data_IF_313375771103
#
_entry.id   IF_313375771103
#
_cell.length_a   1.000
_cell.length_b   1.000
_cell.length_c   1.000
_cell.angle_alpha   90.00
_cell.angle_beta   90.00
_cell.angle_gamma   90.00
#
_symmetry.space_group_name_H-M   'P 1'
#
loop_
_entity.id
_entity.type
_entity.pdbx_description
1 polymer ?
#
# COMPACT_ATOMS: atom_id res chain seq x y z
N UNK A 1 -19.81 53.76 6.74
CA UNK A 1 -19.99 52.37 5.95
C UNK A 1 -21.34 51.95 6.24
N UNK A 2 -21.16 51.46 4.23
CA UNK A 2 -22.66 51.35 4.52
C UNK A 2 -23.28 49.66 4.75
N UNK A 3 -24.51 49.76 5.33
CA UNK A 3 -25.12 48.60 5.76
C UNK A 3 -24.67 47.31 5.79
N UNK A 4 -24.14 46.98 3.92
CA UNK A 4 -24.18 45.80 2.78
C UNK A 4 -22.63 45.81 3.50
N UNK A 5 -21.74 46.86 3.99
CA UNK A 5 -20.11 46.14 4.73
C UNK A 5 -20.39 45.57 5.68
N UNK A 6 -21.01 45.47 6.63
CA UNK A 6 -21.41 45.53 7.83
C UNK A 6 -22.24 43.99 7.85
N UNK A 7 -23.29 43.56 7.42
CA UNK A 7 -23.73 42.01 6.98
C UNK A 7 -22.49 41.44 6.33
N UNK A 8 -21.87 41.84 5.57
CA UNK A 8 -20.44 41.18 5.15
C UNK A 8 -19.72 40.31 5.97
N UNK A 9 -19.18 41.29 6.76
CA UNK A 9 -18.59 41.26 7.54
C UNK A 9 -18.66 40.38 8.41
N UNK A 10 -20.13 39.93 8.80
CA UNK A 10 -20.82 38.74 9.72
C UNK A 10 -20.33 37.16 9.30
N UNK A 11 -20.75 37.57 7.86
CA UNK A 11 -20.51 36.48 7.34
C UNK A 11 -19.12 35.70 7.07
N UNK A 12 -17.93 36.00 6.97
CA UNK A 12 -16.83 36.53 6.57
C UNK A 12 -16.12 34.94 7.44
N UNK A 13 -16.48 34.85 8.79
CA UNK A 13 -16.28 33.88 9.69
C UNK A 13 -16.94 32.32 9.35
N UNK A 14 -18.23 32.58 9.31
CA UNK A 14 -18.82 30.95 8.64
C UNK A 14 -18.61 30.51 7.54
N UNK A 15 -18.53 31.62 6.49
CA UNK A 15 -17.85 31.02 5.11
C UNK A 15 -16.65 30.38 4.99
N UNK A 16 -15.67 31.24 6.09
CA UNK A 16 -14.07 30.67 5.83
C UNK A 16 -14.27 29.22 6.33
N UNK A 17 -15.46 29.29 7.65
CA UNK A 17 -15.41 27.43 8.25
C UNK A 17 -15.91 26.67 7.30
N UNK A 18 -17.05 27.06 6.33
CA UNK A 18 -17.25 26.15 5.03
C UNK A 18 -16.35 25.94 4.24
N UNK A 19 -15.05 27.03 4.10
CA UNK A 19 -14.16 26.95 2.88
C UNK A 19 -13.42 25.73 3.66
N UNK A 20 -12.80 25.81 4.95
CA UNK A 20 -12.31 24.88 5.77
C UNK A 20 -12.41 23.82 5.47
N UNK A 21 -13.88 23.20 6.28
CA UNK A 21 -14.98 22.45 6.04
C UNK A 21 -14.52 21.81 4.69
N UNK A 22 -14.72 22.46 3.54
CA UNK A 22 -14.93 21.39 2.02
C UNK A 22 -12.81 20.83 1.77
N UNK A 23 -12.20 21.75 2.18
CA UNK A 23 -11.26 21.84 2.02
C UNK A 23 -10.61 20.03 2.64
N UNK A 24 -10.93 19.93 4.42
CA UNK A 24 -10.44 18.99 5.03
C UNK A 24 -11.81 17.51 4.53
N UNK A 25 -12.38 18.03 3.44
CA UNK A 25 -13.44 16.75 2.93
C UNK A 25 -12.99 16.05 1.81
N UNK A 26 -11.85 17.46 0.87
CA UNK A 26 -11.30 17.01 -0.17
C UNK A 26 -10.20 16.39 0.34
N UNK A 27 -9.06 16.96 1.26
CA UNK A 27 -7.79 16.10 1.67
C UNK A 27 -8.18 14.97 2.70
N UNK A 28 -9.38 14.39 3.17
CA UNK A 28 -9.63 13.13 3.99
C UNK A 28 -10.30 12.54 2.40
N UNK A 29 -10.28 12.66 1.74
CA UNK A 29 -11.30 11.59 0.36
C UNK A 29 -9.38 10.99 -0.12
N UNK A 30 -8.57 12.55 0.03
CA UNK A 30 -6.70 11.68 -0.81
C UNK A 30 -6.64 10.94 0.40
N UNK A 31 -6.64 11.06 1.47
CA UNK A 31 -6.17 9.95 2.35
C UNK A 31 -6.75 8.70 2.41
N UNK A 32 -8.10 8.76 1.94
CA UNK A 32 -8.66 7.58 2.19
C UNK A 32 -8.60 7.10 0.93
N UNK A 33 -8.04 7.26 -0.25
CA UNK A 33 -7.78 6.90 -1.78
C UNK A 33 -6.00 6.38 -1.30
N UNK A 34 -5.37 7.16 -0.66
CA UNK A 34 -4.19 6.86 -0.37
C UNK A 34 -4.19 5.14 0.20
N UNK A 35 -5.21 5.15 1.15
CA UNK A 35 -4.94 4.32 2.14
C UNK A 35 -5.80 2.41 1.11
N UNK A 36 -6.91 3.23 0.26
CA UNK A 36 -7.10 2.13 -0.34
C UNK A 36 -6.59 1.75 -1.42
N UNK A 37 -5.65 2.17 -2.12
CA UNK A 37 -4.51 2.24 -3.00
C UNK A 37 -2.99 1.33 -2.11
N UNK A 38 -2.97 1.60 -1.14
CA UNK A 38 -1.89 1.17 -0.31
C UNK A 38 -1.98 -0.45 -0.47
N UNK A 39 -0.17 -1.36 -1.43
CA UNK A 39 -0.53 -2.34 -0.99
C UNK A 39 -0.51 -2.98 -0.08
N UNK A 40 -1.04 -4.14 0.40
CA UNK A 40 -1.20 -5.06 1.26
C UNK A 40 -0.62 -6.22 0.59
N UNK A 41 0.30 -6.64 1.09
CA UNK A 41 0.95 -8.22 0.95
C UNK A 41 0.04 -9.47 1.45
N UNK A 42 -0.33 -10.31 0.74
CA UNK A 42 -1.51 -11.55 1.63
C UNK A 42 -0.87 -11.61 2.63
N UNK A 43 -2.19 -12.30 3.22
CA UNK A 43 -2.16 -12.66 4.89
C UNK A 43 -0.86 -13.79 5.30
N UNK A 44 0.18 -13.80 5.91
CA UNK A 44 1.22 -14.86 6.01
C UNK A 44 0.71 -15.96 6.35
N UNK A 45 -0.39 -16.24 6.88
CA UNK A 45 -0.71 -17.61 7.05
C UNK A 45 -1.01 -18.40 5.97
N UNK A 46 -1.74 -17.51 5.01
CA UNK A 46 -2.09 -18.13 3.41
C UNK A 46 -0.42 -18.59 2.34
N UNK A 47 0.79 -17.82 3.19
CA UNK A 47 1.76 -18.04 2.21
C UNK A 47 2.23 -19.91 2.66
N UNK A 48 2.56 -20.49 1.09
CA UNK A 48 3.74 -21.89 0.98
C UNK A 48 4.64 -21.33 0.88
N UNK A 49 5.54 -22.46 1.89
CA UNK A 49 7.14 -22.73 1.57
C UNK A 49 7.15 -23.71 0.48
N UNK A 50 8.11 -23.25 -0.09
CA UNK A 50 8.83 -24.03 -0.94
C UNK A 50 10.41 -23.93 -1.07
N UNK A 51 10.87 -24.90 -0.74
CA UNK A 51 12.17 -25.37 -0.57
C UNK A 51 12.94 -25.40 -1.95
N UNK A 52 13.99 -24.51 -2.18
CA UNK A 52 14.42 -24.02 -3.17
C UNK A 52 15.84 -23.95 -3.15
N UNK A 53 16.57 -24.86 -4.01
CA UNK A 53 18.50 -24.28 -3.88
C UNK A 53 18.85 -23.31 -4.69
N UNK A 54 18.83 -21.58 -4.36
CA UNK A 54 19.08 -20.52 -5.34
C UNK A 54 20.71 -20.65 -5.25
N UNK A 55 20.75 -20.63 -7.03
CA UNK A 55 22.07 -20.85 -7.05
C UNK A 55 22.75 -19.09 -7.30
N UNK A 56 21.81 -18.38 -7.83
CA UNK A 56 22.15 -16.46 -8.21
C UNK A 56 20.98 -15.79 -7.43
N UNK A 57 21.63 -14.77 -7.33
CA UNK A 57 20.47 -13.52 -7.30
C UNK A 57 20.86 -12.53 -8.65
N UNK A 58 19.95 -11.89 -9.22
CA UNK A 58 19.91 -11.16 -10.60
C UNK A 58 18.72 -10.69 -10.95
N UNK A 59 18.99 -8.91 -11.36
CA UNK A 59 17.67 -8.49 -11.85
C UNK A 59 16.52 -9.91 -12.87
N UNK A 60 15.37 -9.18 -12.25
CA UNK A 60 14.35 -10.18 -13.24
C UNK A 60 14.32 -9.85 -14.50
N UNK A 61 14.48 -11.08 -15.38
CA UNK A 61 14.36 -10.82 -16.95
C UNK A 61 13.49 -10.51 -17.34
N UNK A 62 12.21 -9.57 -16.68
CA UNK A 62 10.51 -9.18 -17.57
C UNK A 62 10.86 -7.36 -17.31
N UNK A 63 10.48 -6.98 -18.06
CA UNK A 63 10.22 -5.61 -18.14
C UNK A 63 8.91 -5.24 -17.46
N UNK A 64 8.20 -4.88 -17.15
CA UNK A 64 6.97 -4.19 -16.33
C UNK A 64 6.25 -5.13 -17.26
N UNK A 65 5.07 -6.25 -16.28
CA UNK A 65 3.83 -6.55 -16.32
C UNK A 65 3.29 -5.47 -15.59
N UNK A 66 1.71 -4.97 -16.99
CA UNK A 66 1.23 -3.71 -16.79
C UNK A 66 0.57 -3.34 -15.29
N UNK A 67 0.78 -4.04 -14.24
CA UNK A 67 0.21 -3.80 -12.87
C UNK A 67 1.03 -2.68 -11.86
N UNK A 68 2.27 -2.76 -12.35
CA UNK A 68 3.24 -1.54 -12.10
C UNK A 68 3.11 -0.47 -12.22
N UNK A 69 2.48 0.25 -12.15
CA UNK A 69 2.42 1.71 -12.32
C UNK A 69 3.25 2.77 -11.66
N UNK A 70 3.67 2.62 -10.72
CA UNK A 70 4.89 2.95 -10.13
C UNK A 70 6.26 3.19 -10.27
N UNK A 71 7.08 3.52 -10.59
CA UNK A 71 8.33 4.13 -10.87
C UNK A 71 8.90 3.51 -12.18
N UNK A 72 9.41 4.41 -12.81
CA UNK A 72 10.38 4.01 -14.16
C UNK A 72 11.54 3.34 -14.07
N UNK A 73 11.96 3.22 -12.83
CA UNK A 73 13.26 2.72 -12.16
C UNK A 73 13.36 1.61 -11.68
N UNK A 74 12.15 0.63 -11.41
CA UNK A 74 11.94 -0.54 -10.30
C UNK A 74 12.43 -1.59 -11.12
N UNK A 75 14.02 -1.97 -11.11
CA UNK A 75 14.63 -3.39 -11.56
C UNK A 75 14.31 -4.36 -10.06
N UNK A 76 13.20 -5.17 -9.98
CA UNK A 76 13.47 -5.63 -9.06
C UNK A 76 14.16 -7.41 -8.85
N UNK A 77 15.02 -7.58 -8.05
CA UNK A 77 15.85 -8.66 -8.07
C UNK A 77 15.04 -10.08 -7.90
N UNK A 78 15.42 -10.72 -8.96
CA UNK A 78 14.97 -12.56 -8.44
C UNK A 78 15.54 -13.72 -8.53
N UNK A 79 15.40 -14.75 -7.61
CA UNK A 79 16.32 -15.71 -7.21
C UNK A 79 16.08 -16.36 -8.33
N UNK A 80 17.09 -17.28 -8.54
CA UNK A 80 17.18 -18.06 -9.51
C UNK A 80 17.66 -19.79 -9.26
N UNK A 81 17.26 -20.94 -9.95
CA UNK A 81 17.78 -21.92 -9.62
C UNK A 81 17.97 -22.95 -10.84
N UNK A 82 18.62 -23.39 -10.56
CA UNK A 82 19.27 -24.11 -11.72
C UNK A 82 18.02 -25.97 -11.74
N UNK A 83 17.29 -25.99 -10.58
CA UNK A 83 16.76 -26.85 -10.39
C UNK A 83 15.27 -26.63 -11.09
N UNK A 84 14.96 -25.15 -11.29
CA UNK A 84 13.88 -24.36 -11.96
C UNK A 84 14.42 -23.69 -12.71
N UNK A 85 15.13 -23.80 -14.05
CA UNK A 85 15.43 -23.09 -15.52
C UNK A 85 14.80 -21.89 -15.47
N UNK A 86 13.35 -22.20 -15.69
CA UNK A 86 12.40 -21.59 -16.50
C UNK A 86 11.47 -21.04 -15.53
N UNK A 87 12.19 -20.75 -14.04
CA UNK A 87 11.56 -20.02 -13.00
C UNK A 87 12.13 -18.49 -12.55
N UNK A 88 11.62 -17.49 -12.54
CA UNK A 88 12.39 -16.45 -11.68
C UNK A 88 11.10 -16.03 -10.52
N UNK A 89 12.06 -16.58 -9.10
CA UNK A 89 11.06 -15.67 -7.97
C UNK A 89 11.74 -14.63 -7.87
N UNK A 90 10.72 -13.45 -8.04
CA UNK A 90 10.92 -12.04 -7.74
C UNK A 90 10.75 -11.84 -5.98
N UNK A 91 12.01 -11.50 -5.51
CA UNK A 91 12.24 -11.34 -4.43
C UNK A 91 11.39 -9.52 -3.78
N UNK A 92 10.68 -9.78 -2.58
CA UNK A 92 10.04 -8.69 -2.54
C UNK A 92 10.96 -7.96 -1.32
N UNK A 93 12.10 -8.45 -1.27
CA UNK A 93 13.14 -7.36 -0.20
C UNK A 93 14.72 -8.27 -0.84
N UNK A 94 15.69 -7.34 -0.54
CA UNK A 94 16.87 -7.94 -0.83
C UNK A 94 17.55 -8.20 0.74
N UNK A 95 18.20 -9.31 0.79
CA UNK A 95 18.68 -9.69 1.95
C UNK A 95 19.98 -9.75 2.05
N UNK A 96 20.76 -8.44 2.72
CA UNK A 96 22.62 -8.06 2.81
C UNK A 96 22.91 -9.53 3.22
N UNK A 97 24.10 -9.74 2.79
CA UNK A 97 25.39 -11.13 2.81
C UNK A 97 24.89 -12.23 2.85
N UNK A 98 23.49 -12.83 1.94
CA UNK A 98 23.67 -13.97 1.31
C UNK A 98 24.59 -14.25 0.60
N UNK A 99 25.43 -15.38 1.06
CA UNK A 99 25.93 -16.30 0.05
C UNK A 99 25.49 -17.26 -0.37
N UNK A 100 25.56 -17.37 -1.99
CA UNK A 100 24.71 -18.07 -2.81
C UNK A 100 25.91 -19.24 -3.43
N UNK A 101 26.23 -20.24 -4.12
CA UNK A 101 24.72 -21.28 -3.81
C UNK A 101 23.69 -21.69 -2.53
N UNK A 102 22.53 -21.47 -2.58
CA UNK A 102 22.47 -22.43 -1.12
C UNK A 102 20.71 -22.26 -1.22
N UNK A 103 20.69 -23.46 -0.08
CA UNK A 103 19.00 -24.05 -0.18
C UNK A 103 18.27 -23.06 1.06
N UNK A 104 17.27 -22.69 0.19
CA UNK A 104 16.71 -21.66 0.96
C UNK A 104 14.85 -22.08 1.23
N UNK A 105 14.14 -21.44 1.78
CA UNK A 105 12.98 -22.20 1.81
C UNK A 105 11.93 -20.49 2.09
N UNK A 106 11.69 -20.56 0.49
CA UNK A 106 11.23 -19.18 0.08
C UNK A 106 9.66 -19.38 0.09
N UNK A 107 9.11 -18.52 1.00
CA UNK A 107 7.80 -18.59 1.24
C UNK A 107 6.73 -17.38 0.26
N UNK A 108 5.97 -18.26 -0.45
CA UNK A 108 5.31 -17.60 -1.58
C UNK A 108 3.64 -17.94 -1.52
N UNK A 109 3.11 -17.24 -2.57
CA UNK A 109 1.33 -17.02 -2.69
C UNK A 109 0.91 -18.17 -3.54
N UNK A 110 2.02 -19.03 -4.27
CA UNK A 110 1.38 -20.44 -4.58
C UNK A 110 1.91 -21.57 -4.28
N UNK A 111 1.11 -22.34 -4.40
CA UNK A 111 1.30 -23.76 -4.56
C UNK A 111 2.34 -24.44 -4.92
N UNK A 112 3.28 -25.27 -4.41
CA UNK A 112 4.52 -25.80 -5.24
C UNK A 112 3.81 -26.69 -5.81
N UNK A 113 2.73 -27.70 -6.15
CA UNK A 113 2.31 -28.18 -7.24
C UNK A 113 2.31 -27.25 -8.66
N UNK A 114 1.59 -26.22 -8.31
CA UNK A 114 1.24 -25.08 -9.89
C UNK A 114 2.98 -24.89 -9.99
N UNK A 115 3.91 -24.85 -9.07
CA UNK A 115 5.11 -24.51 -10.12
C UNK A 115 5.85 -25.89 -10.82
N UNK A 116 4.87 -26.98 -10.92
CA UNK A 116 5.64 -28.26 -11.68
C UNK A 116 4.79 -27.79 -13.19
N UNK A 117 3.17 -27.90 -12.86
CA UNK A 117 2.32 -27.62 -14.19
C UNK A 117 2.69 -27.03 -15.05
N UNK A 118 3.05 -25.44 -14.40
CA UNK A 118 3.46 -24.36 -15.49
C UNK A 118 4.28 -24.35 -16.35
N UNK A 119 5.51 -25.28 -15.69
CA UNK A 119 6.51 -25.14 -15.96
C UNK A 119 7.03 -26.56 -17.17
N UNK A 120 6.42 -27.43 -17.44
CA UNK A 120 6.43 -28.54 -18.08
C UNK A 120 6.02 -28.45 -19.57
N UNK A 121 5.44 -27.30 -19.66
CA UNK A 121 5.01 -27.15 -21.21
C UNK A 121 4.51 -25.65 -21.76
N UNK A 122 4.85 -24.82 -20.99
CA UNK A 122 4.95 -23.39 -21.58
C UNK A 122 6.24 -23.03 -21.52
N UNK A 123 6.59 -22.12 -22.42
CA UNK A 123 7.50 -21.16 -23.02
C UNK A 123 7.04 -19.85 -22.16
N UNK A 124 6.23 -19.22 -21.81
CA UNK A 124 5.21 -18.56 -21.26
C UNK A 124 5.46 -17.91 -20.10
N UNK A 125 6.03 -19.12 -19.26
CA UNK A 125 5.85 -18.89 -17.96
C UNK A 125 7.05 -17.48 -16.76
N UNK A 126 7.80 -17.07 -17.87
CA UNK A 126 8.75 -16.24 -17.83
C UNK A 126 7.91 -14.70 -17.89
N UNK A 127 6.59 -15.33 -17.71
CA UNK A 127 6.19 -13.44 -17.56
C UNK A 127 5.06 -13.38 -16.71
N UNK A 128 5.09 -14.02 -15.96
CA UNK A 128 4.36 -14.35 -13.95
C UNK A 128 4.80 -14.99 -13.15
N UNK A 129 5.36 -13.81 -12.45
CA UNK A 129 6.94 -13.44 -11.36
C UNK A 129 5.92 -14.46 -10.32
N UNK A 130 6.78 -14.98 -9.77
CA UNK A 130 6.47 -15.96 -8.59
C UNK A 130 6.88 -15.22 -7.55
N UNK A 131 5.93 -14.07 -6.78
CA UNK A 131 6.43 -13.36 -5.55
C UNK A 131 6.94 -13.91 -4.72
N UNK A 132 7.92 -13.80 -3.53
CA UNK A 132 8.40 -14.48 -2.51
C UNK A 132 8.27 -12.93 -2.02
N UNK A 133 7.34 -13.51 -0.43
CA UNK A 133 7.38 -12.83 0.35
C UNK A 133 8.09 -12.69 1.56
N UNK A 134 8.51 -13.99 1.80
CA UNK A 134 9.10 -14.27 2.81
C UNK A 134 11.07 -15.46 2.85
N UNK A 135 11.69 -15.53 3.23
CA UNK A 135 12.83 -15.89 3.22
C UNK A 135 13.31 -16.92 4.34
N UNK A 136 13.27 -18.26 4.79
CA UNK A 136 13.99 -18.64 5.64
C UNK A 136 15.05 -19.76 5.30
N UNK A 137 16.07 -19.96 6.34
CA UNK A 137 17.69 -20.64 6.01
C UNK A 137 16.58 -22.01 6.52
N UNK A 138 17.29 -23.34 6.38
CA UNK A 138 16.65 -24.58 6.60
C UNK A 138 16.73 -24.79 7.85
N UNK A 139 17.74 -24.23 8.40
CA UNK A 139 17.65 -24.34 10.10
C UNK A 139 16.52 -23.39 10.64
N UNK A 140 15.58 -23.24 10.30
CA UNK A 140 14.64 -21.90 10.75
C UNK A 140 14.67 -20.70 11.05
N UNK A 141 15.92 -20.79 10.45
CA UNK A 141 16.47 -18.92 10.68
C UNK A 141 15.92 -18.23 9.82
N UNK A 142 14.91 -17.18 10.31
CA UNK A 142 14.26 -16.16 9.16
C UNK A 142 15.04 -15.08 9.24
N UNK A 143 15.32 -15.53 7.57
CA UNK A 143 16.61 -14.00 6.77
C UNK A 143 15.20 -12.95 6.67
N UNK A 144 14.22 -13.18 6.20
CA UNK A 144 13.10 -12.04 5.89
C UNK A 144 11.76 -12.68 6.43
N UNK A 145 10.92 -11.45 7.29
CA UNK A 145 9.92 -12.10 7.95
C UNK A 145 8.77 -11.09 6.76
N UNK A 146 7.80 -12.45 6.37
CA UNK A 146 6.39 -11.90 6.43
C UNK A 146 5.21 -11.01 6.88
N UNK A 147 5.74 -11.39 8.36
CA UNK A 147 4.72 -11.69 9.10
C UNK A 147 5.11 -10.04 9.69
N UNK A 148 5.87 -9.46 9.89
CA UNK A 148 6.59 -8.13 10.13
C UNK A 148 6.06 -7.15 8.77
N UNK A 149 6.43 -7.98 7.96
CA UNK A 149 6.18 -6.78 6.43
C UNK A 149 4.82 -6.84 6.14
N UNK A 150 3.67 -7.57 6.25
CA UNK A 150 2.15 -7.85 6.61
C UNK A 150 1.75 -6.86 7.34
N UNK A 151 2.16 -6.88 8.92
CA UNK A 151 2.19 -5.86 10.27
C UNK A 151 2.43 -4.49 9.72
N UNK A 152 3.54 -4.64 9.52
CA UNK A 152 4.17 -2.70 9.09
C UNK A 152 3.08 -2.25 7.68
N UNK A 153 3.13 -3.15 6.85
CA UNK A 153 1.72 -2.67 5.77
C UNK A 153 0.28 -2.03 6.48
N UNK A 154 -0.28 -3.38 6.95
CA UNK A 154 -1.50 -2.97 7.57
C UNK A 154 -1.33 -1.64 8.82
N UNK A 155 -0.55 -1.65 9.45
CA UNK A 155 -0.62 -0.48 10.37
C UNK A 155 -0.12 1.01 9.71
N UNK A 156 0.30 0.82 8.74
CA UNK A 156 0.87 2.01 8.05
C UNK A 156 -0.76 2.25 7.35
N UNK A 157 -1.71 1.21 6.48
CA UNK A 157 -2.87 1.58 6.25
C UNK A 157 -4.34 1.74 7.40
N UNK A 158 -3.96 1.28 8.03
CA UNK A 158 -4.89 1.72 9.19
C UNK A 158 -4.48 2.68 9.86
N UNK A 159 -3.25 3.74 9.66
CA UNK A 159 -3.06 4.49 10.45
C UNK A 159 -3.46 6.21 9.45
N UNK A 160 -3.54 5.81 8.31
CA UNK A 160 -4.14 6.60 6.97
C UNK A 160 -5.50 6.49 7.18
N UNK A 161 -6.19 5.38 7.33
CA UNK A 161 -7.39 5.37 7.51
C UNK A 161 -7.92 6.09 8.57
N UNK A 162 -7.16 6.40 9.59
CA UNK A 162 -7.42 7.08 10.81
C UNK A 162 -7.60 8.52 10.52
N UNK A 163 -6.34 9.06 10.14
CA UNK A 163 -5.92 10.34 9.84
C UNK A 163 -7.08 10.82 8.65
N UNK A 164 -7.70 9.86 8.44
CA UNK A 164 -9.00 10.30 7.22
C UNK A 164 -10.06 10.61 8.03
N UNK A 165 -10.40 9.77 8.72
CA UNK A 165 -11.57 9.84 9.64
C UNK A 165 -11.38 11.24 10.53
N UNK A 166 -10.18 11.39 11.16
CA UNK A 166 -9.82 12.45 11.77
C UNK A 166 -10.24 13.63 11.04
N UNK A 167 -10.07 13.43 10.13
CA UNK A 167 -10.84 14.64 8.38
C UNK A 167 -11.88 14.81 8.91
N UNK A 168 -12.65 13.42 9.02
CA UNK A 168 -14.15 14.01 8.36
C UNK A 168 -14.78 14.43 10.01
N UNK A 169 -14.10 14.29 11.01
CA UNK A 169 -14.48 14.68 12.45
C UNK A 169 -14.18 16.29 12.57
N UNK A 170 -12.80 16.97 12.14
CA UNK A 170 -12.54 18.12 12.41
C UNK A 170 -13.60 19.21 11.21
N UNK A 171 -13.47 18.48 10.12
CA UNK A 171 -14.43 18.92 9.25
C UNK A 171 -15.95 18.70 9.44
N UNK A 172 -16.74 18.38 10.35
CA UNK A 172 -18.12 17.92 10.61
C UNK A 172 -18.15 18.99 12.16
N UNK A 173 -17.28 19.40 13.01
CA UNK A 173 -16.68 20.70 14.00
C UNK A 173 -16.90 21.97 12.84
N UNK A 174 -16.33 22.31 11.86
CA UNK A 174 -16.58 22.91 11.18
C UNK A 174 -17.80 23.59 10.46
N UNK A 175 -18.44 22.44 10.28
CA UNK A 175 -20.15 22.24 9.53
C UNK A 175 -20.85 22.94 10.86
N UNK A 176 -20.83 22.50 11.80
CA UNK A 176 -21.33 22.58 12.76
C UNK A 176 -21.44 24.02 13.22
N UNK A 177 -20.23 24.88 13.36
CA UNK A 177 -19.50 25.66 13.87
C UNK A 177 -20.43 27.21 12.90
N UNK A 178 -19.81 26.71 11.40
CA UNK A 178 -20.64 27.37 10.06
C UNK A 178 -22.31 27.79 10.17
N UNK A 179 -22.87 26.36 10.62
CA UNK A 179 -24.54 26.44 11.00
C UNK A 179 -24.86 26.81 11.93
N UNK A 180 -24.56 26.95 13.13
CA UNK A 180 -25.02 27.55 14.52
C UNK A 180 -24.52 28.77 14.33
N UNK A 181 -23.38 29.60 13.84
CA UNK A 181 -23.22 31.21 13.50
C UNK A 181 -24.33 31.28 11.96
N UNK A 182 -24.06 30.52 11.17
CA UNK A 182 -25.34 31.15 10.67
C UNK A 182 -26.73 31.07 10.88
N UNK A 183 -27.28 30.48 11.66
CA UNK A 183 -28.50 30.51 12.04
C UNK A 183 -28.64 31.59 13.15
N UNK A 184 -27.58 31.63 13.84
CA UNK A 184 -27.54 32.87 14.66
C UNK A 184 -27.86 34.12 14.10
N UNK A 185 -27.07 34.50 13.11
CA UNK A 185 -27.35 35.69 12.54
C UNK A 185 -28.51 35.50 11.81
N UNK A 186 -29.22 34.49 11.28
CA UNK A 186 -30.32 34.94 10.49
C UNK A 186 -31.88 35.18 11.16
N UNK A 187 -31.16 34.54 12.45
CA UNK A 187 -32.52 35.25 13.79
C UNK A 187 -32.55 36.20 14.42
N UNK A 188 -31.28 37.03 14.32
CA UNK A 188 -30.73 38.52 14.47
C UNK A 188 -32.05 39.28 14.08
N UNK A 189 -33.27 39.99 15.37
CA UNK A 189 -34.12 40.82 14.37
C UNK A 189 -33.69 41.98 14.00
N UNK A 190 -32.18 42.39 14.19
CA UNK A 190 -31.95 43.93 14.24
C UNK A 190 -30.60 43.60 12.50
N UNK A 191 -31.37 42.69 11.88
CA UNK A 191 -30.52 42.49 10.59
C UNK A 191 -31.48 43.23 9.21
#
# INVERSE_FOLDING_TARGET
MSEWSEIKARFKRPLTALFLCLMLLLWSSDLFDAANRAYLPPDPATLHAIVVRVDKLAGCPYTRTAGSRQNSGYRPLCYFSNDYPDAAFEAGAVVTGLVLPRTLELLTDREPNDLKNVYEGQMFSVHVPIRVYGLRQMDGKVLWDPVATYDSAWSNKQRKNAYAWLMVLIALGCAAYAFLRIRAILRDPHL
#
